data_IF_762823144017
#
_entry.id   IF_762823144017
#
_cell.length_a   1.000
_cell.length_b   1.000
_cell.length_c   1.000
_cell.angle_alpha   90.00
_cell.angle_beta   90.00
_cell.angle_gamma   90.00
#
_symmetry.space_group_name_H-M   'P 1'
#
loop_
_entity.id
_entity.type
_entity.pdbx_description
1 polymer ?
#
# COMPACT_ATOMS: atom_id res chain seq x y z
N UNK A 1 -11.24 -0.13 23.30
CA UNK A 1 -12.37 0.93 23.06
C UNK A 1 -13.24 0.22 22.74
N UNK A 2 -14.68 1.13 23.41
CA UNK A 2 -15.89 -0.08 23.01
C UNK A 2 -16.31 0.25 21.82
N UNK A 3 -17.16 -0.75 21.36
CA UNK A 3 -17.66 -0.29 20.02
C UNK A 3 -18.62 0.27 19.61
N UNK A 4 -19.73 0.08 20.60
CA UNK A 4 -20.73 1.44 20.06
C UNK A 4 -20.35 2.68 19.65
N UNK A 5 -18.92 3.31 20.51
CA UNK A 5 -18.06 4.10 19.80
C UNK A 5 -17.80 4.31 18.64
N UNK A 6 -17.20 3.32 18.35
CA UNK A 6 -16.77 3.15 17.22
C UNK A 6 -17.90 2.95 15.75
N UNK A 7 -19.03 2.69 16.20
CA UNK A 7 -20.17 2.30 15.51
C UNK A 7 -20.74 4.08 14.74
N UNK A 8 -20.61 4.80 15.93
CA UNK A 8 -21.01 5.97 16.10
C UNK A 8 -19.82 7.00 15.41
N UNK A 9 -18.51 6.56 15.52
CA UNK A 9 -17.79 7.43 14.70
C UNK A 9 -17.84 6.60 12.85
N UNK A 10 -17.72 5.32 12.76
CA UNK A 10 -18.37 4.85 11.71
C UNK A 10 -19.35 5.60 10.69
N UNK A 11 -20.37 6.18 11.40
CA UNK A 11 -21.72 6.67 11.06
C UNK A 11 -21.96 7.61 10.97
N UNK A 12 -21.21 8.61 11.93
CA UNK A 12 -21.12 10.05 12.17
C UNK A 12 -20.10 10.68 10.54
N UNK A 13 -19.32 10.18 10.06
CA UNK A 13 -18.76 10.66 8.62
C UNK A 13 -19.83 10.19 7.43
N UNK A 14 -20.15 10.70 6.59
CA UNK A 14 -20.23 10.37 5.44
C UNK A 14 -20.06 11.11 4.39
N UNK A 15 -18.31 10.67 4.11
CA UNK A 15 -17.44 11.24 2.55
C UNK A 15 -18.07 10.42 1.45
N UNK A 16 -17.99 11.75 0.41
CA UNK A 16 -18.45 10.81 -1.11
C UNK A 16 -17.49 9.86 -1.15
N UNK A 17 -18.15 9.14 -1.81
CA UNK A 17 -17.78 7.37 -2.09
C UNK A 17 -17.23 6.39 -1.08
N UNK A 18 -17.32 6.80 0.46
CA UNK A 18 -17.30 6.00 1.21
C UNK A 18 -17.86 4.74 0.74
N UNK A 19 -17.09 3.35 1.26
CA UNK A 19 -18.15 1.86 1.64
C UNK A 19 -18.89 2.33 3.06
N UNK A 20 -20.20 2.41 2.89
CA UNK A 20 -20.88 1.94 4.23
C UNK A 20 -20.78 1.09 4.79
N UNK A 21 -20.46 -0.19 4.09
CA UNK A 21 -20.35 -1.36 4.39
C UNK A 21 -19.12 -1.79 5.46
N UNK A 22 -17.92 -1.18 5.22
CA UNK A 22 -16.73 -1.07 5.29
C UNK A 22 -16.09 -0.55 6.20
N UNK A 23 -16.00 -1.21 7.40
CA UNK A 23 -16.00 -0.13 9.14
C UNK A 23 -14.84 0.82 9.04
N UNK A 24 -14.94 1.99 9.50
CA UNK A 24 -14.27 3.09 9.31
C UNK A 24 -13.67 3.65 8.03
N UNK A 25 -14.27 3.19 7.20
CA UNK A 25 -13.67 3.38 5.74
C UNK A 25 -14.07 5.36 5.64
N UNK A 26 -15.01 5.64 6.17
CA UNK A 26 -15.65 6.79 5.38
C UNK A 26 -14.92 7.87 6.71
N UNK A 27 -14.15 7.53 7.63
CA UNK A 27 -13.25 8.23 8.97
C UNK A 27 -11.86 8.72 7.77
N UNK A 28 -11.23 7.32 7.54
CA UNK A 28 -10.24 7.11 6.50
C UNK A 28 -10.42 7.87 5.51
N UNK A 29 -11.51 7.95 4.94
CA UNK A 29 -11.58 8.70 3.40
C UNK A 29 -11.42 10.35 3.71
N UNK A 30 -11.86 11.10 4.95
CA UNK A 30 -12.09 11.98 5.32
C UNK A 30 -10.48 12.42 6.21
N UNK A 31 -9.84 11.69 6.86
CA UNK A 31 -8.78 12.11 7.73
C UNK A 31 -7.55 11.37 7.33
N UNK A 32 -7.42 10.67 6.27
CA UNK A 32 -6.05 10.09 5.94
C UNK A 32 -6.17 11.02 4.66
N UNK A 33 -5.05 11.61 4.49
CA UNK A 33 -5.03 11.90 3.18
C UNK A 33 -4.60 10.69 1.98
N UNK A 34 -3.44 10.25 2.00
CA UNK A 34 -2.83 9.04 0.79
C UNK A 34 -4.13 8.26 0.44
N UNK A 35 -4.75 7.81 1.95
CA UNK A 35 -6.46 6.68 1.65
C UNK A 35 -7.45 7.55 0.62
N UNK A 36 -7.69 9.31 1.00
CA UNK A 36 -8.49 9.99 0.30
C UNK A 36 -8.15 10.19 -0.93
N UNK A 37 -6.74 10.30 -1.50
CA UNK A 37 -6.39 10.17 -2.62
C UNK A 37 -6.38 9.11 -3.25
N UNK A 38 -5.84 7.93 -2.73
CA UNK A 38 -6.05 6.24 -3.66
C UNK A 38 -7.62 6.50 -3.86
N UNK A 39 -8.31 6.59 -2.51
CA UNK A 39 -9.95 6.02 -3.34
C UNK A 39 -10.37 7.17 -4.20
N UNK A 40 -10.08 8.44 -4.30
CA UNK A 40 -10.67 8.88 -5.49
C UNK A 40 -9.96 8.99 -6.81
N UNK A 41 -8.69 8.65 -6.97
CA UNK A 41 -8.22 8.11 -8.34
C UNK A 41 -8.52 7.04 -8.82
N UNK A 42 -8.49 5.73 -7.62
CA UNK A 42 -8.79 4.37 -8.52
C UNK A 42 -10.22 4.83 -8.96
N UNK A 43 -11.46 5.33 -8.16
CA UNK A 43 -12.65 5.80 -8.72
C UNK A 43 -12.83 6.82 -10.19
N UNK A 44 -11.56 7.92 -10.54
CA UNK A 44 -11.96 8.40 -11.67
C UNK A 44 -10.91 7.64 -12.74
N UNK A 45 -10.37 6.50 -12.10
CA UNK A 45 -9.83 4.96 -13.26
C UNK A 45 -10.76 4.24 -13.49
N UNK A 46 -12.22 4.62 -13.74
CA UNK A 46 -13.47 3.19 -13.74
C UNK A 46 -13.16 2.28 -12.83
N UNK A 47 -12.69 2.24 -11.56
CA UNK A 47 -12.98 0.66 -10.65
C UNK A 47 -14.26 1.27 -9.99
N UNK A 48 -14.64 0.33 -9.59
CA UNK A 48 -16.08 -0.08 -8.76
C UNK A 48 -15.54 -1.04 -7.29
N UNK A 49 -16.24 -0.72 -6.46
CA UNK A 49 -16.20 -1.54 -4.84
C UNK A 49 -17.47 -2.51 -5.07
N UNK A 50 -16.98 -3.60 -4.55
CA UNK A 50 -18.43 -4.66 -4.27
C UNK A 50 -18.09 -5.66 -3.46
N UNK A 51 -19.47 -5.67 -2.44
CA UNK A 51 -19.65 -6.65 -1.57
C UNK A 51 -20.17 -7.75 -1.87
N UNK A 52 -20.51 -8.05 -3.07
CA UNK A 52 -20.43 -9.45 -3.77
C UNK A 52 -19.48 -10.19 -3.23
N UNK A 53 -20.26 -11.61 -3.03
CA UNK A 53 -19.47 -12.58 -2.70
C UNK A 53 -18.93 -13.11 -3.59
N UNK A 54 -17.28 -13.33 -3.65
CA UNK A 54 -16.11 -13.49 -4.18
C UNK A 54 -15.32 -14.81 -3.63
N UNK A 55 -15.77 -15.95 -4.01
CA UNK A 55 -15.72 -17.31 -3.33
C UNK A 55 -14.05 -17.65 -3.78
N UNK A 56 -13.91 -16.93 -4.89
CA UNK A 56 -12.08 -17.11 -5.03
C UNK A 56 -11.07 -16.08 -4.14
N UNK A 57 -11.71 -14.86 -4.21
CA UNK A 57 -11.37 -13.95 -3.58
C UNK A 57 -10.74 -14.31 -2.42
N UNK A 58 -11.97 -14.88 -1.41
CA UNK A 58 -12.27 -14.55 -0.32
C UNK A 58 -11.21 -16.34 0.10
N UNK A 59 -11.21 -17.33 -0.56
CA UNK A 59 -10.54 -18.27 -0.68
C UNK A 59 -8.66 -17.97 -0.49
N UNK A 60 -7.96 -17.35 -2.17
CA UNK A 60 -6.99 -16.87 -2.11
C UNK A 60 -7.21 -15.33 -3.41
N UNK A 61 -7.03 -14.43 -2.05
CA UNK A 61 -6.94 -13.14 -2.54
C UNK A 61 -5.75 -12.66 -3.82
N UNK A 62 -4.71 -13.47 -3.47
CA UNK A 62 -3.43 -13.56 -4.18
C UNK A 62 -3.29 -13.52 -5.93
N UNK A 63 -4.46 -14.61 -5.73
CA UNK A 63 -4.70 -15.05 -7.25
C UNK A 63 -5.50 -14.96 -7.69
N UNK A 64 -6.14 -13.65 -7.06
CA UNK A 64 -7.37 -12.85 -7.72
C UNK A 64 -6.77 -11.10 -8.06
N UNK A 65 -5.90 -10.90 -8.05
CA UNK A 65 -5.82 -9.81 -8.51
C UNK A 65 -5.32 -8.82 -9.92
N UNK A 66 -5.13 -10.08 -10.55
CA UNK A 66 -5.50 -9.81 -12.69
C UNK A 66 -6.81 -9.33 -12.99
N UNK A 67 -7.48 -10.47 -12.02
CA UNK A 67 -9.21 -10.54 -12.15
C UNK A 67 -9.49 -9.19 -11.93
N UNK A 68 -9.07 -8.74 -10.82
CA UNK A 68 -10.25 -7.65 -10.00
C UNK A 68 -9.61 -6.38 -10.99
N UNK A 69 -8.11 -6.15 -11.32
CA UNK A 69 -7.47 -5.11 -12.19
C UNK A 69 -7.95 -4.85 -13.37
N UNK A 70 -8.38 -6.22 -14.14
CA UNK A 70 -8.79 -6.57 -15.44
C UNK A 70 -10.20 -5.86 -15.60
N UNK A 71 -11.49 -6.58 -14.54
CA UNK A 71 -12.59 -6.44 -14.57
C UNK A 71 -12.85 -4.70 -13.82
N UNK A 72 -11.90 -4.23 -12.92
CA UNK A 72 -11.94 -2.96 -12.72
C UNK A 72 -12.65 -2.93 -11.47
N UNK A 73 -13.01 -3.95 -10.48
CA UNK A 73 -13.41 -4.68 -9.46
C UNK A 73 -12.71 -5.01 -8.37
N UNK A 74 -13.30 -4.11 -7.60
CA UNK A 74 -12.21 -4.19 -6.02
C UNK A 74 -13.31 -4.91 -4.79
N UNK A 75 -12.93 -6.22 -4.42
CA UNK A 75 -13.95 -6.81 -3.68
C UNK A 75 -13.06 -6.46 -2.54
N UNK A 76 -14.69 -6.39 -1.41
CA UNK A 76 -14.71 -6.13 -0.22
C UNK A 76 -15.95 -6.76 0.35
N UNK A 77 -15.69 -6.95 2.03
CA UNK A 77 -17.13 -8.01 2.73
C UNK A 77 -17.37 -6.85 3.73
N UNK A 78 -18.83 -6.86 3.67
CA UNK A 78 -19.64 -6.16 4.81
C UNK A 78 -19.27 -6.67 6.40
N UNK A 79 -18.34 -6.03 6.49
CA UNK A 79 -17.91 -6.64 8.15
C UNK A 79 -18.65 -5.44 8.98
N UNK A 80 -19.84 -3.98 8.76
CA UNK A 80 -20.35 -3.84 9.52
C UNK A 80 -21.61 -4.33 9.85
N UNK A 81 -22.53 -4.98 8.85
CA UNK A 81 -23.53 -5.88 9.58
C UNK A 81 -23.36 -6.90 10.75
N UNK A 82 -22.55 -7.25 11.09
CA UNK A 82 -22.22 -8.19 12.20
C UNK A 82 -21.91 -7.21 13.28
N UNK A 83 -21.12 -6.61 13.44
CA UNK A 83 -20.90 -4.88 14.66
C UNK A 83 -22.22 -4.15 14.96
N UNK A 84 -22.89 -4.42 14.54
CA UNK A 84 -24.24 -3.54 14.07
C UNK A 84 -25.11 -4.52 14.96
N UNK A 85 -25.46 -5.85 14.57
CA UNK A 85 -26.19 -7.05 14.91
C UNK A 85 -25.46 -7.22 16.44
N UNK A 86 -24.57 -7.54 16.78
CA UNK A 86 -22.94 -7.40 17.91
C UNK A 86 -23.96 -6.82 18.93
N UNK A 87 -23.69 -4.84 18.83
CA UNK A 87 -24.42 -3.54 19.49
C UNK A 87 -25.52 -3.95 19.88
N UNK A 88 -26.65 -4.66 18.77
CA UNK A 88 -27.79 -4.67 19.38
C UNK A 88 -28.65 -5.23 20.25
N UNK A 89 -28.00 -6.79 20.62
CA UNK A 89 -28.30 -7.80 21.42
C UNK A 89 -27.08 -7.73 22.68
N UNK A 90 -26.18 -6.69 22.94
CA UNK A 90 -24.81 -6.53 24.27
C UNK A 90 -24.75 -5.22 23.73
N UNK A 91 -25.76 -4.07 23.98
CA UNK A 91 -25.79 -2.71 23.91
C UNK A 91 -24.34 -2.45 24.99
N UNK A 92 -23.31 -1.59 24.49
CA UNK A 92 -21.83 -0.84 25.02
C UNK A 92 -21.58 -2.13 26.09
N UNK A 93 -21.77 -3.37 25.80
CA UNK A 93 -20.51 -4.29 26.53
C UNK A 93 -19.81 -4.56 25.82
N UNK A 94 -19.81 -5.36 24.38
CA UNK A 94 -18.47 -5.22 23.55
C UNK A 94 -17.21 -4.57 23.50
N UNK A 95 -16.29 -4.83 23.47
CA UNK A 95 -14.80 -4.07 23.46
C UNK A 95 -14.14 -4.57 22.28
N UNK A 96 -13.17 -3.19 21.33
CA UNK A 96 -12.82 -3.90 19.76
C UNK A 96 -11.57 -4.93 20.78
N UNK A 97 -11.44 -5.35 21.74
CA UNK A 97 -10.06 -6.37 21.60
C UNK A 97 -10.81 -7.77 21.97
N UNK A 98 -12.17 -7.52 21.91
CA UNK A 98 -13.06 -8.87 21.76
C UNK A 98 -13.06 -9.51 20.37
N UNK A 99 -12.79 -8.09 19.06
CA UNK A 99 -13.33 -8.57 18.09
C UNK A 99 -12.19 -8.58 16.80
N UNK A 100 -11.19 -7.73 17.56
CA UNK A 100 -10.01 -7.54 16.10
C UNK A 100 -9.13 -8.50 15.84
N UNK A 101 -9.35 -9.51 16.11
CA UNK A 101 -8.67 -10.74 15.73
C UNK A 101 -9.61 -11.73 14.91
N UNK A 102 -10.73 -11.37 15.07
CA UNK A 102 -11.61 -12.29 14.67
C UNK A 102 -12.82 -12.00 13.94
N UNK A 103 -12.53 -10.39 13.46
CA UNK A 103 -13.14 -9.23 12.34
C UNK A 103 -12.90 -10.17 11.16
N UNK A 104 -13.16 -10.05 9.99
CA UNK A 104 -12.41 -10.23 8.46
C UNK A 104 -12.47 -8.67 8.57
N UNK A 105 -10.78 -8.62 8.32
CA UNK A 105 -10.20 -7.40 7.31
C UNK A 105 -10.51 -6.83 6.03
N UNK A 106 -10.78 -5.85 5.48
CA UNK A 106 -10.67 -5.30 4.33
C UNK A 106 -9.54 -4.69 3.50
N UNK A 107 -8.79 -5.17 2.64
CA UNK A 107 -7.71 -4.87 2.17
C UNK A 107 -7.80 -3.77 0.91
N UNK A 108 -8.93 -3.34 0.73
CA UNK A 108 -9.57 -2.17 -0.57
C UNK A 108 -8.13 -1.14 -0.43
N UNK A 109 -7.70 -0.53 0.34
CA UNK A 109 -6.58 0.36 -0.06
C UNK A 109 -5.51 -0.23 -1.10
N UNK A 110 -4.68 -1.31 -0.31
CA UNK A 110 -3.77 -1.76 -0.95
C UNK A 110 -4.44 -2.32 -2.07
N UNK A 111 -5.14 -3.38 -2.21
CA UNK A 111 -5.96 -3.42 -4.14
C UNK A 111 -6.25 -2.02 -4.60
N UNK A 112 -6.53 -0.82 -3.87
CA UNK A 112 -6.77 0.64 -4.49
C UNK A 112 -5.11 0.80 -5.22
N UNK A 113 -4.63 0.37 -4.32
CA UNK A 113 -2.97 1.48 -4.84
C UNK A 113 -2.68 0.55 -5.97
N UNK A 114 -2.87 -0.94 -5.84
CA UNK A 114 -2.45 -1.46 -7.65
C UNK A 114 -3.03 -1.05 -8.59
N UNK A 115 -4.44 -1.03 -8.28
CA UNK A 115 -4.86 -0.37 -9.80
C UNK A 115 -5.17 0.93 -9.97
N UNK A 116 -4.33 2.04 -9.06
CA UNK A 116 -3.75 3.14 -9.31
C UNK A 116 -2.90 3.01 -10.02
N UNK A 117 -1.78 2.45 -9.77
CA UNK A 117 -0.31 1.85 -10.29
C UNK A 117 -0.80 0.98 -12.03
N UNK A 118 -1.56 0.42 -12.04
CA UNK A 118 -1.39 -0.55 -12.98
C UNK A 118 -2.07 0.50 -13.89
N UNK A 119 -3.00 1.51 -13.57
CA UNK A 119 -3.93 2.56 -15.11
C UNK A 119 -3.09 3.34 -15.29
N UNK A 120 -1.60 3.55 -14.78
CA UNK A 120 -0.88 4.93 -14.77
C UNK A 120 0.36 3.84 -15.35
N UNK A 121 0.15 2.67 -15.51
CA UNK A 121 1.87 1.56 -16.47
C UNK A 121 1.47 1.86 -17.77
N UNK A 122 3.04 2.24 -18.49
CA UNK A 122 2.65 2.41 -19.58
C UNK A 122 1.99 1.25 -20.73
N UNK A 123 1.45 1.38 -21.51
CA UNK A 123 0.77 0.62 -22.58
C UNK A 123 2.11 0.16 -23.29
N UNK A 124 2.77 -0.38 -22.89
CA UNK A 124 4.00 -0.65 -23.86
C UNK A 124 5.34 -1.21 -22.60
N UNK A 125 5.47 -2.79 -22.37
CA UNK A 125 6.54 -3.23 -23.71
C UNK A 125 6.10 -4.76 -23.84
N UNK A 126 6.44 -5.88 -24.88
CA UNK A 126 6.47 -7.09 -24.85
C UNK A 126 7.07 -7.99 -24.12
N UNK A 127 7.87 -7.47 -23.62
CA UNK A 127 9.15 -8.27 -22.75
C UNK A 127 9.01 -8.64 -21.43
N UNK A 128 8.92 -9.47 -21.03
CA UNK A 128 8.62 -10.70 -19.59
C UNK A 128 9.18 -9.53 -18.48
N UNK A 129 10.63 -9.15 -18.60
CA UNK A 129 11.18 -8.40 -17.89
C UNK A 129 10.69 -6.99 -17.48
N UNK A 130 9.97 -6.30 -18.28
CA UNK A 130 8.98 -5.40 -17.72
C UNK A 130 7.99 -5.32 -17.02
N UNK A 131 7.16 -6.28 -17.17
CA UNK A 131 6.24 -6.80 -16.48
C UNK A 131 6.28 -7.44 -15.28
N UNK A 132 7.45 -8.29 -15.15
CA UNK A 132 7.64 -8.36 -13.74
C UNK A 132 8.36 -7.39 -12.99
N UNK A 133 9.07 -5.94 -13.55
CA UNK A 133 9.23 -5.11 -12.76
C UNK A 133 8.10 -4.11 -12.39
N UNK A 134 6.99 -3.82 -13.57
CA UNK A 134 6.00 -3.45 -13.13
C UNK A 134 5.07 -3.48 -12.13
N UNK A 135 5.04 -5.21 -11.97
CA UNK A 135 4.52 -6.06 -10.38
C UNK A 135 5.13 -5.46 -9.28
N UNK A 136 6.10 -5.76 -9.62
CA UNK A 136 6.63 -5.25 -7.88
C UNK A 136 6.68 -4.10 -7.76
N UNK A 137 6.64 -2.97 -9.27
CA UNK A 137 6.61 -1.40 -8.44
C UNK A 137 5.33 -1.29 -8.06
N UNK A 138 4.31 -1.64 -8.65
CA UNK A 138 2.87 -2.13 -8.03
C UNK A 138 2.73 -2.25 -6.23
N UNK A 139 3.57 -3.37 -5.96
CA UNK A 139 3.76 -4.16 -4.65
C UNK A 139 4.25 -2.83 -3.95
N UNK A 140 5.36 -2.72 -4.51
CA UNK A 140 6.09 -1.66 -3.47
C UNK A 140 5.42 -0.11 -3.08
N UNK A 141 4.52 0.46 -4.40
CA UNK A 141 3.75 1.63 -4.01
C UNK A 141 2.34 0.84 -2.86
N UNK A 142 1.90 0.02 -3.34
CA UNK A 142 1.27 -0.17 -2.22
C UNK A 142 1.73 -0.22 -0.73
N UNK A 143 2.73 -1.14 -0.87
CA UNK A 143 3.26 -0.88 0.78
C UNK A 143 3.95 0.61 1.13
N UNK A 144 4.18 1.52 -0.21
CA UNK A 144 4.54 2.64 1.01
C UNK A 144 3.55 3.19 1.06
N UNK A 145 2.36 3.55 -0.03
CA UNK A 145 1.01 4.36 0.72
C UNK A 145 0.48 3.65 1.75
N UNK A 146 0.91 2.37 2.55
CA UNK A 146 0.78 1.37 3.56
C UNK A 146 1.41 1.97 4.56
N UNK A 147 2.32 2.19 4.52
CA UNK A 147 3.43 2.87 5.44
C UNK A 147 3.32 4.34 5.45
N UNK A 148 2.98 5.18 5.06
CA UNK A 148 3.29 6.43 5.07
C UNK A 148 1.89 7.00 5.50
N UNK A 149 0.03 5.96 4.94
CA UNK A 149 -0.64 6.70 5.86
C UNK A 149 -0.99 6.08 6.85
N UNK A 150 0.66 6.01 7.92
CA UNK A 150 0.06 5.46 9.31
C UNK A 150 0.54 6.95 10.07
N UNK A 151 0.85 8.37 9.43
CA UNK A 151 1.10 9.43 9.42
C UNK A 151 -0.07 10.30 10.28
N UNK A 152 -1.40 9.77 9.10
CA UNK A 152 -2.27 10.73 9.80
C UNK A 152 -3.26 9.90 10.79
N UNK A 153 -3.16 8.72 11.35
CA UNK A 153 -3.77 7.93 12.40
C UNK A 153 -3.43 8.78 13.49
N UNK A 154 -4.02 9.66 14.42
CA UNK A 154 -3.60 10.61 15.03
C UNK A 154 -4.51 9.63 16.78
N UNK A 155 -5.15 9.33 16.37
CA UNK A 155 -6.36 8.98 17.85
C UNK A 155 -6.40 7.22 17.49
N UNK A 156 -7.09 6.77 18.79
CA UNK A 156 -6.93 4.95 18.67
C UNK A 156 -8.35 4.84 17.58
N UNK A 157 -9.03 5.38 17.41
CA UNK A 157 -10.17 5.35 16.56
C UNK A 157 -9.74 4.82 15.48
N UNK A 158 -9.35 6.11 15.03
CA UNK A 158 -8.23 6.26 13.58
C UNK A 158 -7.28 5.10 13.50
N UNK A 159 -6.38 5.11 14.51
CA UNK A 159 -5.43 3.65 14.37
C UNK A 159 -6.11 2.25 14.12
N UNK A 160 -7.49 1.94 14.86
CA UNK A 160 -8.35 0.90 14.59
C UNK A 160 -8.94 0.94 13.32
N UNK A 161 -9.48 1.69 12.67
CA UNK A 161 -10.27 1.46 11.61
C UNK A 161 -8.90 2.14 10.33
N UNK A 162 -7.68 2.20 10.80
CA UNK A 162 -6.77 2.09 9.66
C UNK A 162 -6.34 0.85 9.80
N UNK A 163 -6.07 -0.14 10.94
CA UNK A 163 -5.59 -1.71 11.00
C UNK A 163 -6.30 -2.72 10.40
N UNK A 164 -8.00 -2.41 10.51
CA UNK A 164 -8.59 -3.25 9.81
C UNK A 164 -8.47 -3.25 8.14
N UNK A 165 -7.98 -2.23 7.86
CA UNK A 165 -7.86 -1.61 6.49
C UNK A 165 -6.46 -2.22 5.95
N UNK A 166 -5.65 -2.16 6.15
CA UNK A 166 -4.43 -2.42 5.94
C UNK A 166 -3.86 -4.14 5.92
N UNK A 167 -2.71 -3.71 5.22
CA UNK A 167 -1.88 -5.19 5.63
C UNK A 167 -0.93 -5.07 6.81
N UNK A 168 -0.33 -3.53 6.71
CA UNK A 168 0.32 -3.55 7.32
C UNK A 168 -0.02 -2.28 8.29
N UNK A 169 0.86 -1.92 9.56
CA UNK A 169 0.00 -0.72 10.44
C UNK A 169 1.53 -0.72 11.08
N UNK A 170 2.48 0.05 11.00
CA UNK A 170 3.64 -0.34 12.32
C UNK A 170 3.82 1.47 12.51
N UNK A 171 2.83 1.62 13.32
CA UNK A 171 2.00 2.76 14.34
C UNK A 171 3.14 3.28 15.09
N UNK A 172 4.05 2.73 15.67
CA UNK A 172 5.25 2.65 16.59
C UNK A 172 6.58 3.74 15.69
N UNK A 173 6.74 3.81 14.18
CA UNK A 173 7.30 4.28 13.42
C UNK A 173 6.92 5.31 13.31
N UNK A 174 5.68 5.91 13.43
CA UNK A 174 4.62 7.18 12.87
C UNK A 174 5.47 8.51 13.12
N UNK A 175 6.15 8.76 14.42
CA UNK A 175 6.47 9.57 15.07
C UNK A 175 8.31 9.79 13.80
N UNK A 176 8.60 8.86 14.10
CA UNK A 176 9.83 8.98 12.90
C UNK A 176 10.09 9.17 11.37
N UNK A 177 8.61 8.66 11.25
CA UNK A 177 8.33 9.06 9.77
C UNK A 177 7.78 10.06 9.26
N UNK A 178 6.75 10.85 10.17
CA UNK A 178 7.06 12.36 10.84
C UNK A 178 8.33 13.05 10.60
N UNK A 179 8.75 12.72 11.22
CA UNK A 179 10.18 13.77 11.43
C UNK A 179 11.02 14.07 10.31
N UNK A 180 10.84 12.58 9.29
CA UNK A 180 11.39 12.18 7.89
C UNK A 180 10.87 13.18 7.10
N UNK A 181 9.59 13.08 6.70
CA UNK A 181 8.82 13.99 6.35
C UNK A 181 9.27 15.28 6.14
N UNK A 182 9.36 15.91 7.04
CA UNK A 182 8.93 17.05 7.90
C UNK A 182 11.15 17.83 7.21
N UNK A 183 11.87 17.00 7.46
CA UNK A 183 13.16 16.95 7.02
C UNK A 183 13.82 16.72 5.18
N UNK A 184 13.15 15.62 4.92
CA UNK A 184 13.53 15.03 3.38
C UNK A 184 12.03 15.71 1.95
N UNK A 185 10.89 16.51 3.22
CA UNK A 185 9.87 16.16 2.14
C UNK A 185 8.88 15.26 1.46
N UNK A 186 7.83 15.78 1.76
CA UNK A 186 6.75 14.17 0.93
C UNK A 186 6.95 12.83 -0.27
N UNK A 187 7.22 14.35 -0.83
CA UNK A 187 7.58 13.40 -2.52
C UNK A 187 8.60 12.63 -2.43
N UNK A 188 10.05 13.34 -2.26
CA UNK A 188 10.87 12.53 -1.26
C UNK A 188 10.97 11.42 -0.98
N UNK A 189 10.56 11.26 0.00
CA UNK A 189 10.19 10.18 1.28
C UNK A 189 9.54 8.96 0.66
N UNK A 190 8.61 9.79 -0.23
CA UNK A 190 7.54 8.79 -1.17
C UNK A 190 8.79 7.76 -2.10
N UNK A 191 9.21 8.83 -2.80
CA UNK A 191 10.07 8.12 -3.80
C UNK A 191 11.47 7.04 -2.69
N UNK A 192 11.67 7.30 -2.14
CA UNK A 192 12.86 6.60 -1.00
C UNK A 192 12.05 5.24 -0.60
N UNK A 193 10.75 5.68 -0.23
CA UNK A 193 10.35 4.62 0.45
C UNK A 193 9.95 3.53 -0.68
N UNK A 194 8.94 3.96 -1.75
CA UNK A 194 9.20 3.45 -3.31
C UNK A 194 10.10 2.39 -3.36
N UNK A 195 11.36 2.90 -3.67
CA UNK A 195 12.31 2.61 -4.00
C UNK A 195 13.19 1.29 -3.26
N UNK A 196 13.07 1.91 -1.86
CA UNK A 196 13.46 0.89 -1.10
C UNK A 196 12.83 -0.52 -0.85
N UNK A 197 11.31 -0.22 -0.79
CA UNK A 197 10.27 -1.45 -1.14
C UNK A 197 10.63 -2.28 -2.25
N UNK A 198 10.87 -1.65 -3.71
CA UNK A 198 11.45 -2.40 -5.03
C UNK A 198 12.37 -3.29 -4.80
N UNK A 199 13.44 -2.63 -4.31
CA UNK A 199 14.69 -3.25 -3.11
C UNK A 199 14.44 -4.72 -2.50
N UNK A 200 13.50 -4.50 -1.80
CA UNK A 200 12.75 -5.60 -0.81
C UNK A 200 12.18 -6.81 -1.46
N UNK A 201 11.05 -6.14 -2.42
CA UNK A 201 10.82 -6.82 -3.16
C UNK A 201 11.41 -7.96 -4.51
N UNK A 202 12.49 -7.48 -5.15
CA UNK A 202 13.53 -8.04 -5.43
C UNK A 202 13.85 -8.96 -4.56
N UNK A 203 13.77 -9.50 -3.11
CA UNK A 203 14.36 -9.93 -2.35
C UNK A 203 15.93 -9.67 -2.24
N UNK A 204 16.49 -8.74 -2.18
CA UNK A 204 17.61 -8.18 -1.08
C UNK A 204 16.95 -7.83 -0.41
N UNK A 205 18.31 -8.59 0.95
CA UNK A 205 17.90 -7.99 2.31
C UNK A 205 18.28 -6.83 2.88
N UNK A 206 19.34 -5.58 2.06
CA UNK A 206 19.48 -4.29 2.45
C UNK A 206 19.78 -3.59 1.46
N UNK A 207 19.97 -2.52 1.65
CA UNK A 207 20.57 -1.25 0.43
C UNK A 207 22.34 -1.39 0.69
N UNK A 208 22.70 -1.75 -0.02
CA UNK A 208 24.65 -1.66 -0.11
C UNK A 208 24.76 -0.11 -0.49
N UNK A 209 25.54 0.42 -0.08
CA UNK A 209 26.31 1.81 -0.43
C UNK A 209 26.10 2.16 -2.10
N UNK A 210 26.13 1.21 -2.68
CA UNK A 210 26.43 1.17 -4.37
C UNK A 210 24.69 1.41 -4.96
N UNK A 211 23.63 0.61 -4.21
CA UNK A 211 22.47 1.04 -4.39
C UNK A 211 21.87 1.97 -3.90
N UNK A 212 21.79 2.30 -2.73
CA UNK A 212 21.51 3.38 -2.02
C UNK A 212 22.14 4.74 -2.30
N UNK A 213 23.54 4.99 -3.54
CA UNK A 213 23.70 5.85 -4.01
C UNK A 213 23.02 6.10 -5.12
N UNK A 214 22.56 5.22 -5.25
CA UNK A 214 21.92 5.31 -6.93
C UNK A 214 20.34 5.15 -6.68
N UNK A 215 20.03 5.31 -5.72
CA UNK A 215 18.71 5.75 -5.26
C UNK A 215 18.64 7.47 -4.40
N UNK A 216 19.75 7.68 -4.78
CA UNK A 216 19.81 9.04 -3.98
C UNK A 216 20.12 10.07 -5.13
N UNK A 217 20.70 9.18 -6.36
CA UNK A 217 20.66 10.32 -7.39
C UNK A 217 19.50 10.27 -8.42
N UNK A 218 18.23 9.37 -8.39
CA UNK A 218 17.33 9.40 -9.03
C UNK A 218 16.32 10.46 -7.96
N UNK A 219 16.49 10.37 -7.11
CA UNK A 219 15.55 11.22 -6.03
C UNK A 219 15.92 12.69 -6.17
N UNK A 220 17.07 13.21 -6.07
CA UNK A 220 17.84 14.22 -5.66
C UNK A 220 18.65 14.88 -6.88
N UNK A 221 18.74 14.27 -8.42
CA UNK A 221 19.20 14.45 -9.26
C UNK A 221 20.45 15.08 -9.13
N UNK A 222 20.75 16.49 -9.39
CA UNK A 222 22.14 17.31 -9.45
C UNK A 222 22.39 17.87 -7.89
N UNK A 223 21.08 17.46 -6.98
CA UNK A 223 21.02 18.08 -5.75
C UNK A 223 21.86 17.01 -4.85
N UNK A 224 22.49 17.18 -3.96
CA UNK A 224 22.50 16.33 -2.53
C UNK A 224 21.58 16.29 -1.56
N UNK A 225 21.48 15.21 -1.01
CA UNK A 225 21.10 15.23 0.21
C UNK A 225 22.22 15.74 1.53
N UNK A 226 21.77 16.53 2.84
CA UNK A 226 22.65 16.73 3.44
C UNK A 226 22.63 15.40 4.54
N UNK A 227 24.00 15.21 5.02
CA UNK A 227 24.03 14.75 6.07
C UNK A 227 23.10 14.29 6.64
N UNK A 228 21.94 14.83 7.27
CA UNK A 228 21.15 14.39 8.29
C UNK A 228 19.49 13.46 7.37
N UNK A 229 19.50 14.17 6.65
CA UNK A 229 18.58 13.39 5.57
C UNK A 229 19.40 12.06 4.73
N UNK A 230 20.35 12.05 4.54
CA UNK A 230 21.01 10.41 4.46
C UNK A 230 21.35 9.72 5.78
N UNK A 231 20.95 10.35 6.99
CA UNK A 231 21.07 9.16 8.51
C UNK A 231 19.32 9.41 8.53
N UNK A 232 18.80 9.49 8.24
CA UNK A 232 17.62 9.34 8.14
C UNK A 232 16.31 8.79 7.08
N UNK A 233 17.23 8.62 6.30
CA UNK A 233 16.72 7.78 4.90
C UNK A 233 17.29 6.35 5.72
N UNK A 234 19.15 6.50 5.56
CA UNK A 234 19.39 5.06 6.38
C UNK A 234 18.73 4.53 6.87
N UNK A 235 17.98 5.52 8.57
CA UNK A 235 17.12 4.56 9.16
C UNK A 235 15.83 4.09 8.85
N UNK A 236 15.12 4.69 7.84
CA UNK A 236 13.72 4.28 7.44
C UNK A 236 13.63 3.29 6.32
N UNK A 237 15.02 3.24 5.71
CA UNK A 237 15.20 1.76 4.58
C UNK A 237 15.06 1.14 5.48
N UNK A 238 15.44 0.44 6.81
CA UNK A 238 15.51 -0.49 7.35
C UNK A 238 13.93 -1.23 7.47
N UNK A 239 13.05 -0.38 7.60
CA UNK A 239 11.85 -0.22 7.64
C UNK A 239 11.37 -1.24 6.79
N UNK A 240 11.31 -0.87 5.43
CA UNK A 240 11.41 -1.21 4.16
C UNK A 240 12.12 -3.15 3.91
N UNK A 241 12.65 -3.16 5.00
CA UNK A 241 13.44 -4.46 4.73
C UNK A 241 12.57 -5.57 6.05
N UNK A 242 11.76 -5.34 6.74
CA UNK A 242 11.17 -5.75 7.69
C UNK A 242 9.92 -7.04 7.28
N UNK A 243 10.06 -6.28 5.79
CA UNK A 243 8.98 -7.11 4.74
C UNK A 243 9.17 -9.05 5.46
N UNK A 244 8.24 -9.33 5.65
CA UNK A 244 7.89 -11.02 6.11
C UNK A 244 8.62 -11.68 4.88
N UNK A 245 9.09 -12.48 5.03
CA UNK A 245 10.41 -13.43 4.05
C UNK A 245 9.31 -14.16 3.04
N UNK A 246 8.82 -14.86 4.31
CA UNK A 246 7.47 -16.12 3.16
C UNK A 246 6.53 -14.82 2.57
N UNK A 247 5.87 -13.58 3.09
CA UNK A 247 5.24 -12.81 2.16
C UNK A 247 6.54 -12.18 0.88
N UNK A 248 7.31 -12.31 1.04
CA UNK A 248 8.18 -11.33 0.25
C UNK A 248 8.27 -12.81 -1.06
N UNK A 249 8.76 -14.10 -0.58
CA UNK A 249 8.81 -15.11 -1.36
C UNK A 249 7.28 -15.50 -1.94
N UNK A 250 6.07 -15.48 -1.80
CA UNK A 250 4.95 -15.53 -1.99
C UNK A 250 4.61 -14.94 -2.78
N UNK A 251 4.32 -13.86 -2.34
CA UNK A 251 4.09 -12.37 -3.75
C UNK A 251 4.74 -12.75 -4.63
N UNK A 252 5.86 -12.46 -4.31
CA UNK A 252 7.12 -12.25 -5.67
C UNK A 252 6.65 -13.44 -6.51
N UNK A 253 7.10 -14.51 -6.40
CA UNK A 253 7.29 -16.10 -7.01
C UNK A 253 6.23 -16.50 -7.20
N UNK A 254 5.01 -16.65 -6.46
CA UNK A 254 3.68 -17.75 -6.29
C UNK A 254 3.05 -16.36 -8.00
N UNK A 255 2.74 -15.48 -7.35
CA UNK A 255 1.87 -14.53 -8.05
C UNK A 255 2.52 -14.46 -9.91
N UNK A 256 4.18 -14.54 -9.84
CA UNK A 256 4.52 -14.58 -11.20
C UNK A 256 4.45 -15.79 -11.95
N UNK A 257 4.59 -17.26 -10.84
CA UNK A 257 3.91 -18.56 -11.29
C UNK A 257 2.35 -18.11 -11.91
N UNK A 258 1.80 -17.60 -11.14
CA UNK A 258 -0.17 -17.55 -11.64
C UNK A 258 -0.24 -16.57 -13.21
N UNK A 259 1.13 -16.06 -13.21
CA UNK A 259 0.52 -15.28 -14.56
C UNK A 259 1.82 -15.80 -15.24
N UNK A 260 1.91 -17.32 -15.23
CA UNK A 260 2.90 -17.59 -16.35
C UNK A 260 4.45 -17.43 -16.51
N UNK A 261 4.70 -16.64 -15.88
CA UNK A 261 6.17 -16.46 -15.60
C UNK A 261 6.92 -17.71 -14.57
N UNK A 262 7.70 -17.67 -15.42
CA UNK A 262 8.89 -19.18 -15.46
C UNK A 262 10.39 -18.60 -14.81
N UNK A 263 10.14 -17.36 -14.11
CA UNK A 263 11.31 -16.62 -13.73
C UNK A 263 12.09 -17.27 -12.46
N UNK A 264 13.49 -17.81 -12.33
CA UNK A 264 13.95 -18.43 -11.34
C UNK A 264 14.28 -16.85 -10.27
N UNK A 265 14.16 -17.64 -8.74
CA UNK A 265 15.11 -16.13 -7.45
C UNK A 265 15.96 -16.13 -8.08
N UNK A 266 16.92 -16.94 -9.02
CA UNK A 266 18.50 -16.39 -9.53
C UNK A 266 18.27 -15.34 -10.58
N UNK A 267 17.39 -15.03 -11.06
CA UNK A 267 16.78 -14.30 -11.93
C UNK A 267 16.21 -13.15 -11.69
N UNK A 268 15.78 -12.90 -11.33
CA UNK A 268 15.24 -11.77 -10.11
C UNK A 268 16.64 -10.92 -9.41
N UNK A 269 17.18 -11.68 -8.65
CA UNK A 269 18.56 -11.12 -8.09
C UNK A 269 19.78 -10.47 -8.78
N UNK A 270 19.24 -11.48 -10.71
CA UNK A 270 20.35 -10.65 -11.23
C UNK A 270 19.67 -9.95 -12.12
N UNK A 271 18.46 -9.40 -11.95
CA UNK A 271 17.70 -7.98 -13.13
C UNK A 271 18.23 -6.74 -12.26
N UNK A 272 19.36 -6.13 -13.22
CA UNK A 272 19.55 -4.82 -12.73
C UNK A 272 18.37 -3.81 -13.23
N UNK A 273 17.58 -3.55 -12.05
CA UNK A 273 15.98 -2.72 -12.25
C UNK A 273 16.21 -1.69 -12.09
N UNK A 274 17.26 -1.43 -10.99
CA UNK A 274 17.80 0.09 -11.23
C UNK A 274 18.53 0.52 -12.48
N UNK A 275 19.07 -0.09 -13.26
CA UNK A 275 19.53 0.12 -14.41
C UNK A 275 18.70 0.64 -15.49
N UNK A 276 17.57 -0.04 -15.26
CA UNK A 276 16.21 0.21 -16.11
C UNK A 276 15.58 1.38 -15.97
N UNK A 277 15.52 1.70 -14.57
CA UNK A 277 14.99 2.75 -14.17
C UNK A 277 15.58 3.95 -14.19
N UNK A 278 17.50 4.03 -14.09
CA UNK A 278 18.26 5.33 -14.89
C UNK A 278 18.15 5.43 -15.86
N UNK A 279 17.83 4.02 -16.59
CA UNK A 279 17.97 4.58 -18.58
C UNK A 279 17.02 4.91 -18.86
N UNK A 280 15.75 4.42 -18.17
CA UNK A 280 14.14 4.88 -19.14
C UNK A 280 13.63 5.88 -18.36
N UNK A 281 13.55 6.96 -18.98
CA UNK A 281 12.88 8.45 -18.63
C UNK A 281 11.28 8.28 -18.18
N UNK A 282 11.06 7.39 -19.07
CA UNK A 282 9.54 7.05 -19.02
C UNK A 282 9.16 6.64 -17.85
N UNK A 283 10.13 5.87 -17.13
CA UNK A 283 9.69 5.16 -16.10
C UNK A 283 9.86 5.56 -14.87
N UNK A 284 10.97 6.67 -15.10
CA UNK A 284 11.06 7.72 -13.91
C UNK A 284 9.70 8.79 -13.38
N UNK A 285 9.08 9.16 -14.60
CA UNK A 285 7.57 9.85 -15.27
C UNK A 285 6.74 8.86 -14.35
N UNK A 286 6.89 7.67 -15.05
CA UNK A 286 5.68 6.82 -13.90
C UNK A 286 5.67 6.61 -12.82
N UNK A 287 6.93 6.25 -12.18
CA UNK A 287 6.91 6.61 -10.72
C UNK A 287 6.62 8.04 -10.19
N UNK A 288 7.26 8.91 -10.72
CA UNK A 288 6.68 10.52 -10.08
C UNK A 288 5.27 10.64 -10.52
N UNK A 289 4.67 10.26 -11.61
CA UNK A 289 2.94 10.31 -11.91
C UNK A 289 2.25 9.53 -10.53
N UNK A 290 2.54 8.69 -10.19
CA UNK A 290 2.10 7.47 -9.25
C UNK A 290 1.88 8.43 -7.64
N UNK A 291 2.92 8.55 -7.22
CA UNK A 291 3.27 9.28 -6.24
C UNK A 291 2.90 10.75 -5.93
N UNK A 292 2.93 11.12 -6.92
CA UNK A 292 1.43 12.59 -7.10
C UNK A 292 0.35 12.59 -7.17
N UNK A 293 -0.04 11.44 -7.34
CA UNK A 293 -1.60 10.63 -7.08
C UNK A 293 -1.61 10.37 -5.44
N UNK A 294 -1.19 9.66 -5.29
CA UNK A 294 -0.97 9.37 -3.34
C UNK A 294 -0.72 10.74 -2.94
N UNK A 295 -0.07 11.56 -3.00
CA UNK A 295 0.38 12.69 -2.23
C UNK A 295 -0.90 14.38 -2.46
N UNK A 296 -1.43 14.39 -3.73
CA UNK A 296 -2.31 15.33 -4.12
C UNK A 296 -3.80 15.22 -4.01
#
# INVERSE_FOLDING_TARGET
MKLNRLLELHSDTTEPHHLSDNFGDSLLCKKNKIFSNIRKACLSRSYQFSSAQNEFYQALPLSQLEDVLTKKVIPYVNNVSVLKHLERNWPHVTEWDDLSDNLKRNFVFHESCHAVARSEALASQQLTDSLVLQMLIEESFANTCELLAVIDAEDNAHRIFYEISSYTSLFEERTNLKNAQTEIGSEKLMEFILLSYLHSNFLFESLDELQFKRILKIIFKENSPNPSQVKTMKRISKICFTLDEKFKFVTTGFYMRLNGYKMSQSNLLSFDFMARIEQTPVLQNYLIKIIKIALD
#
